data_IF_705712771926
#
_entry.id   IF_705712771926
#
_cell.length_a   1.000
_cell.length_b   1.000
_cell.length_c   1.000
_cell.angle_alpha   90.00
_cell.angle_beta   90.00
_cell.angle_gamma   90.00
#
_symmetry.space_group_name_H-M   'P 1'
#
loop_
_entity.id
_entity.type
_entity.pdbx_description
1 polymer ?
#
# COMPACT_ATOMS: atom_id res chain seq x y z
N UNK A 1 -63.78 30.36 25.44
CA UNK A 1 -65.29 29.89 26.35
C UNK A 1 -65.85 30.79 27.07
N UNK A 2 -67.01 31.01 26.99
CA UNK A 2 -67.84 32.24 27.90
C UNK A 2 -67.18 32.69 28.70
N UNK A 3 -66.26 33.51 28.92
CA UNK A 3 -66.50 33.89 30.38
C UNK A 3 -67.34 34.17 31.14
N UNK A 4 -67.86 33.75 31.99
CA UNK A 4 -68.77 34.42 32.92
C UNK A 4 -68.53 35.00 33.44
N UNK A 5 -69.45 36.78 32.68
CA UNK A 5 -69.09 37.89 33.62
C UNK A 5 -69.17 37.91 34.82
N UNK A 6 -68.96 38.23 35.80
CA UNK A 6 -69.60 38.53 37.14
C UNK A 6 -70.46 39.42 36.35
N UNK A 7 -71.55 39.72 37.31
CA UNK A 7 -72.83 40.50 36.83
C UNK A 7 -72.27 41.97 37.47
N UNK A 8 -71.80 42.80 37.14
CA UNK A 8 -70.82 44.01 37.47
C UNK A 8 -72.07 44.59 39.22
N UNK A 9 -73.52 44.28 38.90
CA UNK A 9 -74.76 44.35 39.68
C UNK A 9 -74.77 43.78 40.92
N UNK A 10 -74.61 42.04 40.96
CA UNK A 10 -74.13 41.31 41.78
C UNK A 10 -72.99 41.23 42.66
N UNK A 11 -71.89 41.36 42.12
CA UNK A 11 -70.82 42.15 42.64
C UNK A 11 -70.62 43.10 43.79
N UNK A 12 -71.44 44.46 43.20
CA UNK A 12 -71.59 45.24 43.45
C UNK A 12 -72.35 45.41 45.02
N UNK A 13 -73.52 44.28 45.08
CA UNK A 13 -74.32 44.19 46.08
C UNK A 13 -73.65 43.43 47.33
N UNK A 14 -73.23 42.43 46.73
CA UNK A 14 -72.94 41.55 47.52
C UNK A 14 -71.43 41.99 48.82
N UNK A 15 -70.97 42.82 47.89
CA UNK A 15 -69.52 43.16 48.09
C UNK A 15 -70.28 44.58 49.33
N UNK A 16 -71.06 45.48 49.24
CA UNK A 16 -71.77 46.49 49.89
C UNK A 16 -72.84 45.80 51.27
N UNK A 17 -72.59 44.46 51.23
CA UNK A 17 -73.41 43.80 52.35
C UNK A 17 -72.56 43.12 52.98
N UNK A 18 -71.18 42.53 52.77
CA UNK A 18 -70.26 41.86 52.94
C UNK A 18 -70.19 42.66 54.85
N UNK A 19 -70.13 43.93 55.00
CA UNK A 19 -69.49 44.13 56.25
C UNK A 19 -70.57 44.16 56.98
N UNK A 20 -71.86 44.03 56.26
CA UNK A 20 -73.25 44.01 57.41
C UNK A 20 -73.42 42.41 57.42
N UNK A 21 -72.73 41.58 56.90
CA UNK A 21 -72.79 39.63 57.51
C UNK A 21 -71.63 39.70 58.36
N UNK A 22 -70.47 40.33 58.06
CA UNK A 22 -69.59 40.00 59.12
C UNK A 22 -69.80 40.25 60.65
N UNK A 23 -70.77 41.77 60.52
CA UNK A 23 -70.72 42.20 62.04
C UNK A 23 -72.08 41.45 62.45
N UNK A 24 -73.13 41.01 61.84
CA UNK A 24 -74.22 39.92 62.02
C UNK A 24 -73.50 38.67 62.72
N UNK A 25 -72.73 38.15 62.31
CA UNK A 25 -71.82 37.26 62.65
C UNK A 25 -71.23 37.12 63.79
N UNK A 26 -70.44 38.11 63.48
CA UNK A 26 -69.73 38.72 65.51
C UNK A 26 -70.93 39.07 66.54
N UNK A 27 -71.84 39.86 66.37
CA UNK A 27 -72.86 39.71 66.86
C UNK A 27 -73.51 38.40 67.26
N UNK A 28 -73.72 37.53 66.61
CA UNK A 28 -74.22 36.08 66.63
C UNK A 28 -73.82 35.22 67.47
N UNK A 29 -72.15 35.20 67.27
CA UNK A 29 -70.72 34.46 67.79
C UNK A 29 -71.42 35.29 69.89
N UNK A 30 -70.82 36.89 69.64
CA UNK A 30 -71.04 37.53 70.91
C UNK A 30 -72.29 37.12 71.88
N UNK A 31 -73.51 36.90 71.14
CA UNK A 31 -74.71 36.56 72.02
C UNK A 31 -74.82 35.09 72.45
N UNK A 32 -74.29 34.21 71.00
CA UNK A 32 -74.22 32.63 71.76
C UNK A 32 -73.21 32.56 73.10
N UNK A 33 -72.56 33.03 72.87
CA UNK A 33 -71.21 32.92 73.89
C UNK A 33 -72.08 33.41 75.17
N UNK A 34 -72.61 34.69 75.60
CA UNK A 34 -72.93 35.17 76.53
C UNK A 34 -74.13 34.27 76.93
N UNK A 35 -74.94 33.95 75.73
CA UNK A 35 -75.80 33.15 76.36
C UNK A 35 -75.43 31.62 76.96
N UNK A 36 -74.64 31.23 76.19
CA UNK A 36 -73.84 29.67 76.92
C UNK A 36 -72.89 30.13 78.40
N UNK A 37 -72.83 31.30 78.60
CA UNK A 37 -71.80 31.83 79.82
C UNK A 37 -72.71 32.18 80.83
N UNK A 38 -74.00 32.40 80.42
CA UNK A 38 -74.93 32.68 81.52
C UNK A 38 -75.39 30.79 82.05
N UNK A 39 -75.40 30.25 81.08
CA UNK A 39 -76.16 28.79 81.18
C UNK A 39 -74.68 28.01 82.57
N UNK A 40 -73.73 28.31 81.84
CA UNK A 40 -72.47 27.85 82.69
C UNK A 40 -72.19 28.42 84.04
N UNK A 41 -72.36 29.56 84.71
CA UNK A 41 -72.76 30.55 85.31
C UNK A 41 -73.88 30.07 86.62
N UNK A 42 -74.54 29.29 85.42
CA UNK A 42 -76.29 29.27 86.27
C UNK A 42 -76.13 27.60 86.79
N UNK A 43 -74.94 26.78 86.21
CA UNK A 43 -75.01 25.45 86.58
C UNK A 43 -73.87 24.98 87.81
N UNK A 44 -73.32 25.64 87.54
CA UNK A 44 -71.91 26.17 89.01
C UNK A 44 -72.29 26.71 90.08
N UNK A 45 -73.23 27.83 90.03
CA UNK A 45 -74.26 28.39 90.80
C UNK A 45 -75.15 27.32 92.04
N UNK A 46 -75.80 26.06 91.35
CA UNK A 46 -76.42 25.30 91.64
C UNK A 46 -75.79 24.32 92.41
N UNK A 47 -74.61 24.15 91.78
CA UNK A 47 -73.35 22.96 92.61
C UNK A 47 -73.73 21.61 91.69
N UNK A 48 -74.51 21.71 89.99
CA UNK A 48 -74.11 20.86 89.41
C UNK A 48 -75.26 20.49 88.27
N UNK A 49 -75.42 19.59 87.92
CA UNK A 49 -76.73 19.50 86.19
C UNK A 49 -77.95 19.28 87.28
N UNK A 50 -79.26 19.66 86.46
CA UNK A 50 -80.27 19.28 86.92
C UNK A 50 -81.33 18.96 85.97
N UNK A 51 -82.25 18.53 85.64
CA UNK A 51 -83.40 18.12 84.31
C UNK A 51 -83.70 19.38 83.64
N UNK A 52 -84.30 20.64 84.57
CA UNK A 52 -84.33 22.07 84.14
C UNK A 52 -83.03 22.64 83.48
N UNK A 53 -82.29 22.32 83.96
CA UNK A 53 -80.84 22.71 82.89
C UNK A 53 -80.39 22.20 81.73
N UNK A 54 -80.59 20.48 81.95
CA UNK A 54 -80.55 20.08 80.99
C UNK A 54 -81.39 20.19 79.65
N UNK A 55 -83.01 20.24 79.95
CA UNK A 55 -83.98 21.13 78.85
C UNK A 55 -83.54 22.51 78.37
N UNK A 56 -82.67 23.07 78.91
CA UNK A 56 -82.33 24.71 78.52
C UNK A 56 -80.60 24.48 77.77
N UNK A 57 -80.03 23.97 78.17
CA UNK A 57 -78.70 23.68 77.31
C UNK A 57 -79.22 23.10 76.26
N UNK A 58 -80.34 21.75 76.06
CA UNK A 58 -80.54 21.46 74.93
C UNK A 58 -81.09 22.29 74.09
N UNK A 59 -82.02 23.40 74.32
CA UNK A 59 -82.73 24.20 73.67
C UNK A 59 -81.87 25.30 73.38
N UNK A 60 -80.10 25.58 74.10
CA UNK A 60 -79.54 26.22 73.54
C UNK A 60 -78.57 25.92 72.51
N UNK A 61 -78.26 24.68 72.51
CA UNK A 61 -77.02 23.44 71.46
C UNK A 61 -78.41 23.34 70.16
N UNK A 62 -79.70 23.68 70.27
CA UNK A 62 -80.67 23.95 69.16
C UNK A 62 -80.10 25.15 68.42
N UNK A 63 -80.15 26.27 69.20
CA UNK A 63 -80.14 27.56 68.65
C UNK A 63 -78.62 27.89 67.82
N UNK A 64 -78.00 26.93 68.70
CA UNK A 64 -76.54 27.34 68.24
C UNK A 64 -76.30 26.57 66.93
N UNK A 65 -76.89 25.42 66.37
CA UNK A 65 -76.86 24.52 64.95
C UNK A 65 -77.37 25.71 64.18
N UNK A 66 -78.66 26.38 64.63
CA UNK A 66 -79.30 27.21 64.00
C UNK A 66 -78.11 28.79 63.53
N UNK A 67 -77.30 29.16 64.54
CA UNK A 67 -76.84 30.35 64.33
C UNK A 67 -75.74 29.78 63.45
N UNK A 68 -75.28 28.71 63.58
CA UNK A 68 -73.89 28.41 62.25
C UNK A 68 -74.95 27.77 61.22
N UNK A 69 -76.01 27.31 60.67
CA UNK A 69 -76.10 27.72 59.66
C UNK A 69 -76.92 28.78 59.02
N UNK A 70 -77.19 30.02 59.55
CA UNK A 70 -77.65 31.14 59.17
C UNK A 70 -75.81 32.01 58.94
N UNK A 71 -74.96 31.57 59.59
CA UNK A 71 -73.86 32.09 59.57
C UNK A 71 -73.31 31.59 58.05
N UNK A 72 -73.03 30.68 58.15
CA UNK A 72 -73.06 29.58 56.82
C UNK A 72 -73.30 29.77 55.67
N UNK A 73 -74.93 30.80 55.93
CA UNK A 73 -75.71 31.34 54.51
C UNK A 73 -75.29 32.46 54.36
N UNK A 74 -74.77 32.82 55.13
CA UNK A 74 -74.45 34.49 55.08
C UNK A 74 -72.93 34.62 54.24
N UNK A 75 -72.47 33.47 55.23
CA UNK A 75 -70.80 33.47 53.79
C UNK A 75 -70.58 32.99 52.30
N UNK A 76 -72.02 32.17 52.06
CA UNK A 76 -71.98 31.59 51.26
C UNK A 76 -71.82 32.36 49.92
N UNK A 77 -72.41 33.31 49.54
CA UNK A 77 -72.69 34.22 48.95
C UNK A 77 -71.20 34.90 48.36
N UNK A 78 -70.36 35.49 49.27
CA UNK A 78 -69.09 35.77 49.48
C UNK A 78 -67.82 35.07 49.04
N UNK A 79 -68.21 34.25 49.84
CA UNK A 79 -67.45 32.93 49.54
C UNK A 79 -67.24 32.69 47.90
N UNK A 80 -68.43 32.58 47.63
CA UNK A 80 -68.89 31.95 46.05
C UNK A 80 -67.99 32.91 44.87
N UNK A 81 -68.41 34.17 45.62
CA UNK A 81 -68.07 35.34 44.69
C UNK A 81 -66.21 35.23 44.51
N UNK A 82 -65.61 35.51 45.49
CA UNK A 82 -63.95 34.95 45.70
C UNK A 82 -63.75 33.84 44.88
N UNK A 83 -63.83 33.23 45.26
CA UNK A 83 -63.61 31.82 44.45
C UNK A 83 -63.93 31.74 42.86
N UNK A 84 -65.02 32.46 42.26
CA UNK A 84 -65.48 32.86 40.95
C UNK A 84 -64.56 33.81 40.47
N UNK A 85 -64.11 35.37 41.02
CA UNK A 85 -63.22 36.02 40.55
C UNK A 85 -61.64 35.22 40.76
N UNK A 86 -61.24 34.13 41.14
CA UNK A 86 -60.23 33.85 41.53
C UNK A 86 -59.92 32.99 40.07
N UNK A 87 -61.04 32.32 40.13
CA UNK A 87 -61.34 31.54 38.67
C UNK A 87 -60.90 32.35 37.24
N UNK A 88 -61.73 33.51 37.16
CA UNK A 88 -61.91 34.30 36.34
C UNK A 88 -60.21 34.92 35.79
N UNK A 89 -59.93 35.72 37.02
CA UNK A 89 -58.36 35.82 36.78
C UNK A 89 -57.48 34.80 36.19
N UNK A 90 -57.31 33.27 36.90
CA UNK A 90 -56.75 32.42 36.16
C UNK A 90 -57.10 31.97 34.96
N UNK A 91 -58.21 32.08 34.45
CA UNK A 91 -59.16 31.63 33.14
C UNK A 91 -58.05 32.27 32.00
N UNK A 92 -58.00 33.90 32.98
CA UNK A 92 -57.42 35.08 31.74
C UNK A 92 -56.30 34.59 31.49
N UNK A 93 -55.19 34.46 32.51
CA UNK A 93 -53.89 34.20 32.34
C UNK A 93 -53.55 33.08 31.50
N UNK A 94 -54.42 32.18 31.47
CA UNK A 94 -54.47 30.88 31.06
C UNK A 94 -54.68 30.64 29.22
N UNK A 95 -55.46 31.93 28.84
CA UNK A 95 -55.97 32.34 27.69
C UNK A 95 -54.64 32.79 26.78
N UNK A 96 -53.86 33.42 27.19
CA UNK A 96 -52.13 33.69 27.06
C UNK A 96 -51.43 32.93 27.25
N UNK A 97 -51.51 31.93 27.64
CA UNK A 97 -50.38 30.89 27.58
C UNK A 97 -49.92 30.57 26.61
N UNK A 98 -48.14 30.34 26.10
CA UNK A 98 -47.58 30.65 25.43
C UNK A 98 -47.15 29.03 25.44
N UNK A 99 -47.19 28.40 26.29
CA UNK A 99 -46.87 26.84 26.11
C UNK A 99 -47.58 25.74 26.00
N UNK A 100 -49.07 26.66 25.84
CA UNK A 100 -50.59 25.64 25.99
C UNK A 100 -50.66 25.53 23.82
N UNK A 101 -50.51 24.83 23.68
CA UNK A 101 -51.10 24.63 22.41
C UNK A 101 -52.70 24.53 21.78
N UNK A 102 -53.34 25.28 23.00
CA UNK A 102 -54.48 25.47 22.55
C UNK A 102 -55.06 26.59 22.33
N UNK A 103 -54.14 27.46 22.76
CA UNK A 103 -54.15 29.08 22.41
C UNK A 103 -53.72 29.74 21.58
N UNK A 104 -53.98 31.42 21.33
CA UNK A 104 -53.30 31.74 20.38
C UNK A 104 -51.82 31.95 20.10
N UNK A 105 -51.03 32.41 21.44
CA UNK A 105 -49.99 32.74 21.42
C UNK A 105 -49.37 31.06 21.63
N UNK A 106 -49.34 29.96 21.98
CA UNK A 106 -48.84 29.17 21.88
C UNK A 106 -48.91 28.17 20.12
N UNK A 107 -49.86 28.53 19.61
CA UNK A 107 -50.12 27.94 18.18
C UNK A 107 -49.00 28.94 17.34
N UNK A 108 -48.64 30.51 17.95
CA UNK A 108 -47.84 31.10 17.09
C UNK A 108 -46.40 30.81 17.93
N UNK A 109 -46.09 30.38 18.93
CA UNK A 109 -44.77 29.49 19.17
C UNK A 109 -44.55 28.58 18.05
N UNK A 110 -45.53 27.86 17.92
CA UNK A 110 -45.31 26.61 17.11
C UNK A 110 -45.30 26.49 15.66
N UNK A 111 -45.87 27.75 15.09
CA UNK A 111 -45.53 27.43 13.43
C UNK A 111 -43.93 28.51 13.65
N UNK A 112 -43.71 29.08 14.62
CA UNK A 112 -42.16 29.71 14.45
C UNK A 112 -41.13 28.87 14.93
N UNK A 113 -41.57 27.75 15.67
CA UNK A 113 -40.63 26.44 15.57
C UNK A 113 -40.31 25.48 14.55
N UNK A 114 -41.15 25.23 13.94
CA UNK A 114 -41.65 25.06 12.60
C UNK A 114 -40.88 25.66 11.56
N UNK A 115 -40.76 26.70 11.48
CA UNK A 115 -40.21 27.28 10.56
C UNK A 115 -38.89 27.57 10.46
N UNK A 116 -38.51 27.70 12.12
CA UNK A 116 -37.03 27.16 11.91
C UNK A 116 -36.57 25.91 11.98
N UNK A 117 -37.50 24.96 12.23
CA UNK A 117 -37.23 23.46 11.84
C UNK A 117 -37.20 23.36 10.08
N UNK A 118 -37.74 24.08 9.49
CA UNK A 118 -37.64 24.35 7.66
C UNK A 118 -36.87 24.58 7.30
N UNK A 119 -36.67 25.87 8.27
CA UNK A 119 -35.14 27.10 7.58
C UNK A 119 -33.61 25.87 7.47
N UNK A 120 -33.78 25.02 8.84
CA UNK A 120 -32.28 24.08 9.09
C UNK A 120 -32.46 23.33 8.36
N UNK A 121 -33.91 22.59 8.26
CA UNK A 121 -33.30 21.69 7.34
C UNK A 121 -33.56 22.19 5.31
N UNK A 122 -33.77 22.62 5.13
CA UNK A 122 -33.12 23.37 3.99
C UNK A 122 -32.11 24.27 3.55
N UNK A 123 -31.29 24.15 4.49
CA UNK A 123 -30.14 24.74 4.76
C UNK A 123 -28.78 23.15 4.46
N UNK A 124 -29.53 22.53 5.58
CA UNK A 124 -28.75 21.38 5.93
C UNK A 124 -29.06 20.20 4.14
N UNK A 125 -30.34 20.68 3.31
CA UNK A 125 -30.32 20.07 2.06
C UNK A 125 -29.84 20.57 1.30
N UNK A 126 -29.54 21.81 1.22
CA UNK A 126 -28.55 22.39 0.25
C UNK A 126 -26.91 22.48 0.52
N UNK A 127 -26.73 22.23 1.88
CA UNK A 127 -25.18 21.74 2.17
C UNK A 127 -24.60 20.78 1.56
N UNK A 128 -26.11 19.43 1.77
CA UNK A 128 -25.25 18.05 1.24
C UNK A 128 -25.65 17.92 -0.40
N UNK A 129 -26.64 19.16 -1.20
CA UNK A 129 -26.61 19.15 -2.39
C UNK A 129 -25.32 19.53 -3.13
N UNK A 130 -24.84 20.95 -2.64
CA UNK A 130 -23.16 21.44 -2.56
C UNK A 130 -22.26 20.23 -2.28
N UNK A 131 -22.00 19.22 -1.30
CA UNK A 131 -21.14 18.79 -1.32
C UNK A 131 -21.10 17.06 -2.36
N UNK A 132 -22.50 16.67 -2.08
CA UNK A 132 -22.73 16.03 -3.35
C UNK A 132 -22.36 16.11 -4.50
N UNK A 133 -22.30 17.36 -5.30
CA UNK A 133 -21.81 18.25 -6.36
C UNK A 133 -20.57 18.51 -6.30
N UNK A 134 -19.79 18.61 -5.39
CA UNK A 134 -18.55 18.69 -5.07
C UNK A 134 -17.53 17.74 -5.64
N UNK A 135 -18.36 16.62 -4.47
CA UNK A 135 -17.75 14.57 -4.51
C UNK A 135 -17.66 14.53 -5.98
N UNK A 136 -19.09 14.56 -6.42
CA UNK A 136 -18.79 14.26 -8.34
C UNK A 136 -18.25 14.66 -8.72
N UNK A 137 -17.84 16.25 -8.94
CA UNK A 137 -16.84 17.06 -9.78
C UNK A 137 -15.33 16.37 -9.25
N UNK A 138 -15.15 16.11 -7.97
CA UNK A 138 -13.58 15.55 -7.83
C UNK A 138 -13.47 14.17 -8.21
N UNK A 139 -14.43 13.52 -7.78
CA UNK A 139 -14.62 12.54 -8.67
C UNK A 139 -14.57 12.18 -10.08
N UNK A 140 -15.64 13.13 -11.03
CA UNK A 140 -14.80 12.92 -12.26
C UNK A 140 -13.48 13.98 -12.54
N UNK A 141 -13.06 14.41 -12.07
CA UNK A 141 -11.88 15.07 -12.50
C UNK A 141 -10.64 13.42 -12.29
N UNK A 142 -10.53 13.16 -11.09
CA UNK A 142 -10.01 12.14 -10.55
C UNK A 142 -9.95 11.08 -11.92
N UNK A 143 -11.16 10.31 -12.12
CA UNK A 143 -11.10 9.37 -13.26
C UNK A 143 -10.76 9.66 -14.20
N UNK A 144 -10.78 10.84 -15.00
CA UNK A 144 -10.48 11.56 -16.15
C UNK A 144 -8.67 11.11 -16.09
N UNK A 145 -8.37 11.50 -15.23
CA UNK A 145 -6.58 11.82 -14.75
C UNK A 145 -6.22 10.36 -14.37
N UNK A 146 -7.13 9.28 -14.08
CA UNK A 146 -6.69 8.25 -13.88
C UNK A 146 -7.03 7.33 -15.56
N UNK A 147 -7.43 7.54 -15.74
CA UNK A 147 -7.98 7.23 -17.06
C UNK A 147 -6.67 7.86 -18.10
N UNK A 148 -6.48 8.62 -17.99
CA UNK A 148 -5.16 9.13 -19.31
C UNK A 148 -3.92 8.96 -18.50
N UNK A 149 -3.86 8.53 -17.17
CA UNK A 149 -2.59 7.91 -16.76
C UNK A 149 -2.73 6.17 -17.03
N UNK A 150 -3.88 5.52 -16.64
CA UNK A 150 -3.79 4.06 -17.38
C UNK A 150 -3.58 3.94 -19.00
N UNK A 151 -3.92 5.09 -19.67
CA UNK A 151 -3.90 4.58 -20.50
C UNK A 151 -2.57 5.22 -21.40
N UNK A 152 -1.81 5.80 -20.91
CA UNK A 152 -0.20 6.09 -20.96
C UNK A 152 0.25 5.24 -20.76
N UNK A 153 0.13 4.36 -19.24
CA UNK A 153 0.85 3.42 -19.07
C UNK A 153 0.42 1.79 -20.09
N UNK A 154 -0.45 1.58 -20.45
CA UNK A 154 -0.38 0.71 -21.49
C UNK A 154 -0.25 1.01 -22.94
N UNK A 155 -0.16 2.50 -23.08
CA UNK A 155 0.52 3.12 -24.36
C UNK A 155 2.63 2.51 -24.11
N UNK A 156 2.92 2.58 -22.82
CA UNK A 156 4.25 2.66 -22.85
C UNK A 156 4.68 1.08 -22.29
N UNK A 157 3.86 0.51 -21.45
CA UNK A 157 4.09 -0.99 -21.71
C UNK A 157 4.33 -1.98 -23.31
N UNK A 158 3.52 -1.28 -23.74
CA UNK A 158 3.88 -2.09 -25.53
C UNK A 158 4.70 -1.30 -25.96
N UNK A 159 5.43 -0.23 -25.98
CA UNK A 159 6.38 0.66 -26.11
C UNK A 159 7.39 -0.45 -25.76
N UNK A 160 7.46 -0.37 -24.69
CA UNK A 160 8.97 -1.06 -23.40
C UNK A 160 9.33 -2.50 -24.22
N UNK A 161 7.68 -3.23 -24.40
CA UNK A 161 7.68 -4.49 -24.72
C UNK A 161 8.61 -4.67 -26.28
N UNK A 162 7.69 -4.18 -27.58
CA UNK A 162 8.68 -3.61 -28.36
C UNK A 162 10.07 -3.26 -28.89
N UNK A 163 10.46 -2.35 -27.72
CA UNK A 163 11.78 -1.78 -27.74
C UNK A 163 13.07 -3.12 -27.25
N UNK A 164 12.18 -4.00 -25.95
CA UNK A 164 13.18 -4.78 -25.18
C UNK A 164 12.75 -5.91 -26.50
N UNK A 165 12.30 -6.44 -27.52
CA UNK A 165 12.11 -7.20 -28.56
C UNK A 165 13.22 -7.11 -29.69
N UNK A 166 13.56 -5.81 -30.31
CA UNK A 166 14.20 -5.51 -31.00
C UNK A 166 15.52 -5.35 -30.21
N UNK A 167 15.97 -5.40 -28.95
CA UNK A 167 17.38 -4.93 -28.47
C UNK A 167 17.69 -6.48 -28.46
N UNK A 168 16.81 -7.55 -27.97
CA UNK A 168 16.91 -8.75 -27.95
C UNK A 168 17.31 -9.30 -29.43
N UNK A 169 16.69 -8.97 -30.31
CA UNK A 169 17.00 -9.48 -31.57
C UNK A 169 18.56 -8.96 -31.85
N UNK A 170 19.07 -7.51 -31.49
CA UNK A 170 20.02 -7.35 -31.90
C UNK A 170 21.12 -7.85 -30.76
N UNK A 171 21.37 -8.18 -29.15
CA UNK A 171 22.14 -8.87 -28.69
C UNK A 171 22.29 -10.45 -29.21
N UNK A 172 21.50 -11.62 -30.02
CA UNK A 172 21.01 -12.39 -30.46
C UNK A 172 22.25 -12.63 -31.83
N UNK A 173 22.61 -11.26 -32.23
CA UNK A 173 23.65 -11.27 -33.67
C UNK A 173 24.36 -12.29 -33.72
N UNK A 174 24.75 -13.23 -34.37
CA UNK A 174 26.21 -13.99 -34.87
C UNK A 174 26.51 -14.22 -36.23
N UNK A 175 27.73 -14.38 -36.21
CA UNK A 175 28.02 -15.12 -37.36
C UNK A 175 27.01 -16.01 -38.58
N UNK A 176 26.53 -17.10 -38.05
CA UNK A 176 25.56 -17.62 -39.08
C UNK A 176 24.03 -17.37 -38.97
N UNK A 177 23.76 -16.03 -38.21
CA UNK A 177 22.52 -15.75 -38.33
C UNK A 177 22.50 -13.90 -38.77
N UNK A 178 23.74 -13.63 -38.76
CA UNK A 178 23.58 -11.97 -39.23
C UNK A 178 22.81 -11.33 -39.97
N UNK A 179 22.92 -12.06 -41.24
CA UNK A 179 21.57 -11.43 -42.84
C UNK A 179 20.61 -11.56 -42.20
N UNK A 180 19.58 -12.74 -42.00
CA UNK A 180 18.32 -12.58 -41.12
C UNK A 180 18.32 -12.02 -40.26
N UNK A 181 18.49 -11.90 -38.95
CA UNK A 181 18.66 -10.49 -38.08
C UNK A 181 18.47 -9.47 -38.31
N UNK A 182 19.90 -9.01 -39.05
CA UNK A 182 19.75 -7.39 -39.82
C UNK A 182 19.06 -7.28 -40.44
N UNK A 183 18.25 -8.02 -41.23
CA UNK A 183 17.10 -7.68 -42.28
C UNK A 183 15.26 -7.56 -41.44
N UNK A 184 15.61 -8.80 -40.33
CA UNK A 184 14.45 -8.53 -39.64
C UNK A 184 14.40 -6.93 -38.63
N UNK A 185 15.65 -6.79 -38.31
CA UNK A 185 15.91 -5.00 -37.57
C UNK A 185 15.57 -4.19 -38.69
N UNK A 186 15.91 -4.06 -39.74
CA UNK A 186 15.54 -3.35 -40.83
C UNK A 186 14.14 -3.01 -41.34
N UNK A 187 13.25 -4.18 -40.99
CA UNK A 187 11.84 -4.49 -41.53
C UNK A 187 11.35 -4.27 -40.19
N UNK A 188 11.62 -3.85 -39.36
CA UNK A 188 11.07 -3.74 -37.91
C UNK A 188 9.48 -2.65 -37.90
N UNK A 189 8.21 -3.24 -37.96
CA UNK A 189 7.35 -2.02 -37.91
C UNK A 189 7.38 -1.03 -37.09
N UNK A 190 6.88 -0.15 -37.66
CA UNK A 190 6.81 1.64 -37.24
C UNK A 190 5.16 1.64 -36.77
N UNK A 191 4.51 1.08 -37.27
CA UNK A 191 3.46 1.56 -37.25
C UNK A 191 2.58 0.74 -35.58
N UNK A 192 1.92 1.55 -34.57
CA UNK A 192 1.49 1.33 -33.79
C UNK A 192 0.24 0.55 -34.06
N UNK A 193 -0.47 -0.66 -33.53
CA UNK A 193 -1.58 -1.32 -33.44
C UNK A 193 -2.67 -0.93 -32.98
N UNK A 194 -3.86 -0.57 -33.69
CA UNK A 194 -4.87 -0.13 -33.44
C UNK A 194 -5.39 -0.92 -32.66
N UNK A 195 -5.11 -2.57 -32.86
CA UNK A 195 -6.21 -3.67 -31.98
C UNK A 195 -5.82 -3.39 -30.77
N UNK A 196 -4.44 -3.03 -30.23
CA UNK A 196 -3.68 -3.12 -29.39
C UNK A 196 -4.59 -1.81 -28.56
N UNK A 197 -4.73 -0.74 -28.93
CA UNK A 197 -4.97 0.65 -28.58
C UNK A 197 -6.83 -0.05 -27.77
N UNK A 198 -7.16 -0.42 -28.81
CA UNK A 198 -8.53 -0.82 -28.89
C UNK A 198 -8.99 -2.09 -27.54
N UNK A 199 -7.64 -2.82 -27.10
CA UNK A 199 -8.11 -3.53 -26.22
C UNK A 199 -7.87 -2.92 -24.81
N UNK A 200 -7.52 -1.79 -24.63
CA UNK A 200 -7.91 -0.95 -23.57
C UNK A 200 -8.92 -1.08 -22.88
N UNK A 201 -9.18 -1.28 -21.32
CA UNK A 201 -10.40 -1.37 -20.56
C UNK A 201 -9.91 -0.51 -19.50
N UNK A 202 -11.24 0.33 -18.73
CA UNK A 202 -10.67 0.80 -17.39
C UNK A 202 -11.01 0.06 -16.30
N UNK A 203 -10.84 -0.38 -15.50
CA UNK A 203 -11.65 -1.09 -14.45
C UNK A 203 -11.28 -0.10 -12.60
N UNK A 204 -12.04 1.16 -13.14
CA UNK A 204 -11.85 2.00 -12.13
C UNK A 204 -13.22 2.10 -11.17
N UNK A 205 -13.93 1.55 -10.09
CA UNK A 205 -15.14 1.88 -9.26
C UNK A 205 -15.27 3.59 -9.32
N UNK A 206 -16.33 3.60 -9.36
CA UNK A 206 -17.13 4.99 -9.29
C UNK A 206 -17.80 4.31 -8.24
N UNK A 207 -18.34 5.80 -7.46
CA UNK A 207 -19.47 6.28 -6.35
C UNK A 207 -20.33 7.37 -6.56
N UNK A 208 -20.18 8.52 -7.24
CA UNK A 208 -21.09 9.11 -7.63
C UNK A 208 -21.10 9.31 -8.96
N UNK A 209 -20.07 9.06 -9.99
CA UNK A 209 -20.10 9.01 -11.51
C UNK A 209 -21.20 7.73 -12.32
N UNK A 210 -22.25 8.12 -12.77
CA UNK A 210 -22.71 7.28 -13.37
C UNK A 210 -22.31 6.75 -14.75
N UNK A 211 -22.64 5.69 -15.23
CA UNK A 211 -22.22 4.87 -16.72
C UNK A 211 -22.44 5.88 -17.89
N UNK A 212 -23.15 6.39 -17.98
CA UNK A 212 -22.91 7.43 -19.24
C UNK A 212 -22.38 8.99 -19.23
N UNK A 213 -21.98 9.42 -18.14
CA UNK A 213 -21.18 10.24 -18.06
C UNK A 213 -19.26 9.94 -17.56
N UNK A 214 -19.09 8.65 -17.22
CA UNK A 214 -18.08 7.21 -17.28
C UNK A 214 -17.83 7.32 -18.80
N UNK A 215 -19.06 6.98 -19.49
CA UNK A 215 -18.41 6.45 -21.14
C UNK A 215 -17.81 8.01 -21.72
N UNK A 216 -19.07 9.02 -21.47
CA UNK A 216 -18.50 10.46 -22.51
C UNK A 216 -16.57 11.25 -21.62
N UNK A 217 -16.62 10.78 -20.47
CA UNK A 217 -15.30 11.16 -20.41
C UNK A 217 -14.18 9.90 -20.94
N UNK A 218 -14.47 8.73 -20.98
CA UNK A 218 -13.59 8.14 -21.45
C UNK A 218 -13.64 8.02 -23.09
N UNK A 219 -14.73 8.74 -23.91
CA UNK A 219 -14.95 9.36 -25.31
C UNK A 219 -13.54 10.45 -25.49
N UNK A 220 -14.19 11.39 -24.33
CA UNK A 220 -13.57 12.62 -24.39
C UNK A 220 -11.75 12.87 -24.01
N UNK A 221 -11.52 11.37 -23.30
CA UNK A 221 -9.81 11.12 -23.13
C UNK A 221 -9.56 10.65 -24.06
N UNK A 222 -9.89 9.32 -24.78
CA UNK A 222 -9.67 8.62 -26.03
C UNK A 222 -9.00 9.20 -27.21
N UNK A 223 -10.13 9.99 -27.26
CA UNK A 223 -10.06 11.69 -28.60
C UNK A 223 -8.64 11.84 -28.88
N UNK A 224 -8.38 11.64 -30.46
CA UNK A 224 -6.91 12.22 -30.71
C UNK A 224 -5.56 11.56 -30.07
N UNK A 225 -5.96 10.31 -28.80
CA UNK A 225 -4.85 9.78 -27.99
C UNK A 225 -4.17 8.65 -29.04
N UNK A 226 -4.82 7.65 -30.05
CA UNK A 226 -4.31 6.92 -31.05
C UNK A 226 -3.85 7.59 -31.94
N UNK A 227 -3.58 8.86 -32.76
CA UNK A 227 -2.92 9.72 -33.48
C UNK A 227 -1.54 10.08 -32.77
N UNK A 228 -2.26 10.34 -31.40
CA UNK A 228 -0.51 11.06 -30.73
C UNK A 228 0.39 9.83 -30.20
N UNK A 229 -0.05 8.54 -29.94
CA UNK A 229 0.89 7.53 -29.60
C UNK A 229 1.22 6.74 -30.56
N UNK A 230 0.66 7.06 -32.20
CA UNK A 230 1.20 6.25 -33.18
C UNK A 230 2.35 6.99 -33.46
N UNK A 231 2.41 8.46 -33.75
CA UNK A 231 3.34 9.47 -34.01
C UNK A 231 4.72 8.99 -33.19
N UNK A 232 4.14 8.78 -31.82
CA UNK A 232 5.19 8.64 -30.82
C UNK A 232 5.96 7.52 -31.15
N UNK A 233 5.23 6.69 -30.87
CA UNK A 233 5.50 5.35 -31.55
C UNK A 233 6.53 4.61 -32.56
N UNK A 234 5.93 5.47 -33.57
CA UNK A 234 7.00 5.68 -35.26
C UNK A 234 8.33 6.01 -35.01
N UNK A 235 8.17 7.93 -34.10
CA UNK A 235 9.78 8.80 -34.04
C UNK A 235 10.27 7.31 -33.20
N UNK A 236 9.86 7.49 -31.74
CA UNK A 236 10.71 6.32 -30.94
C UNK A 236 11.12 4.88 -31.74
N UNK A 237 10.80 4.50 -32.24
CA UNK A 237 10.96 3.15 -32.81
C UNK A 237 12.17 3.29 -34.24
N UNK A 238 11.57 4.62 -34.85
CA UNK A 238 12.29 4.41 -35.84
C UNK A 238 13.78 5.01 -35.53
N UNK A 239 13.83 5.48 -34.61
CA UNK A 239 15.35 6.42 -33.95
C UNK A 239 15.92 5.06 -33.17
N UNK A 240 15.56 4.30 -32.52
CA UNK A 240 16.26 2.86 -32.13
C UNK A 240 16.03 1.82 -33.01
N UNK A 241 15.34 1.92 -34.41
CA UNK A 241 15.80 1.06 -35.40
C UNK A 241 17.12 1.44 -36.12
N UNK A 242 16.83 2.74 -36.40
CA UNK A 242 18.17 3.59 -36.71
C UNK A 242 19.34 3.44 -35.94
N UNK A 243 19.24 3.54 -35.19
CA UNK A 243 20.31 3.55 -34.06
C UNK A 243 21.24 1.93 -34.25
N UNK A 244 20.66 0.69 -34.53
CA UNK A 244 20.88 -0.44 -34.59
C UNK A 244 21.57 -0.78 -36.13
N UNK A 245 20.53 -0.28 -37.29
CA UNK A 245 20.93 -0.37 -38.25
C UNK A 245 21.94 0.56 -38.87
N UNK A 246 22.48 1.43 -38.52
CA UNK A 246 23.86 2.56 -38.40
C UNK A 246 25.09 1.74 -37.34
N UNK A 247 24.74 0.82 -36.64
CA UNK A 247 25.89 -0.08 -35.30
C UNK A 247 25.98 -1.67 -36.29
N UNK A 248 25.43 -1.91 -37.30
CA UNK A 248 24.88 -3.65 -38.26
C UNK A 248 26.39 -3.40 -38.39
N UNK A 249 27.08 -2.79 -39.75
CA UNK A 249 28.32 -2.72 -40.27
C UNK A 249 29.51 -3.00 -39.86
N UNK A 250 29.47 -2.22 -38.45
CA UNK A 250 30.83 -2.43 -37.69
C UNK A 250 30.31 -3.73 -36.70
N UNK A 251 29.52 -4.45 -36.33
CA UNK A 251 29.00 -5.81 -35.86
C UNK A 251 29.53 -6.95 -36.87
N UNK A 252 28.85 -6.45 -38.18
CA UNK A 252 29.28 -7.72 -39.12
C UNK A 252 30.66 -7.85 -39.08
N UNK A 253 31.59 -6.43 -39.38
CA UNK A 253 33.10 -6.54 -39.32
C UNK A 253 34.10 -7.39 -37.83
N UNK A 254 33.26 -7.27 -36.60
CA UNK A 254 33.26 -8.00 -35.64
C UNK A 254 33.22 -9.25 -35.78
N UNK A 255 32.15 -9.84 -35.78
CA UNK A 255 31.80 -10.97 -36.63
C UNK A 255 32.59 -11.98 -37.02
N UNK A 256 32.97 -11.60 -38.28
CA UNK A 256 33.72 -11.74 -39.77
C UNK A 256 34.99 -12.25 -39.19
N UNK A 257 35.42 -10.83 -38.08
CA UNK A 257 37.30 -11.01 -37.59
C UNK A 257 37.41 -12.37 -36.81
N UNK A 258 36.27 -12.50 -35.45
CA UNK A 258 36.18 -13.55 -34.67
C UNK A 258 36.05 -14.92 -35.37
N UNK A 259 35.03 -14.71 -36.04
CA UNK A 259 35.35 -16.56 -36.75
C UNK A 259 36.45 -16.64 -37.78
N UNK A 260 37.09 -16.09 -38.43
CA UNK A 260 38.37 -16.02 -38.82
C UNK A 260 39.35 -16.55 -37.97
N UNK A 261 39.64 -15.62 -36.51
CA UNK A 261 39.91 -16.20 -35.89
C UNK A 261 40.64 -17.73 -35.11
N UNK A 262 38.67 -17.67 -35.17
CA UNK A 262 38.64 -18.99 -34.53
C UNK A 262 38.61 -20.25 -35.79
N UNK A 263 38.91 -19.98 -37.08
CA UNK A 263 39.17 -21.14 -38.19
C UNK A 263 40.04 -21.19 -37.99
N UNK A 264 41.42 -19.95 -38.38
CA UNK A 264 42.80 -19.85 -37.90
C UNK A 264 43.40 -21.07 -36.61
N UNK A 265 42.81 -21.19 -35.65
CA UNK A 265 43.28 -21.47 -34.39
C UNK A 265 42.64 -23.06 -34.38
N UNK A 266 41.57 -23.06 -35.39
CA UNK A 266 41.16 -24.72 -35.11
C UNK A 266 41.71 -25.48 -36.30
N UNK A 267 42.36 -24.62 -37.60
CA UNK A 267 43.20 -25.14 -38.36
C UNK A 267 44.87 -25.70 -37.39
N UNK A 268 45.15 -24.59 -36.91
CA UNK A 268 46.45 -24.41 -36.03
C UNK A 268 46.21 -25.74 -35.20
N UNK A 269 44.85 -25.50 -34.11
CA UNK A 269 45.03 -27.21 -33.41
C UNK A 269 44.87 -28.56 -34.35
N UNK A 270 44.78 -28.46 -35.16
CA UNK A 270 44.30 -29.44 -35.95
C UNK A 270 46.14 -29.84 -36.85
N UNK A 271 46.89 -29.18 -37.33
CA UNK A 271 48.23 -29.70 -37.42
C UNK A 271 48.95 -29.55 -36.07
N UNK A 272 48.96 -29.34 -34.99
CA UNK A 272 49.64 -29.72 -33.78
C UNK A 272 49.06 -31.11 -33.42
N UNK A 273 47.94 -31.24 -33.15
CA UNK A 273 47.22 -32.84 -33.37
C UNK A 273 47.53 -33.52 -34.54
N UNK A 274 48.11 -33.91 -35.72
CA UNK A 274 48.28 -34.53 -36.78
C UNK A 274 50.03 -34.62 -36.41
N UNK A 275 50.55 -33.70 -36.15
CA UNK A 275 52.20 -33.49 -35.88
C UNK A 275 52.67 -34.98 -34.58
N UNK A 276 51.33 -34.34 -33.42
CA UNK A 276 51.43 -35.28 -32.33
C UNK A 276 51.54 -36.66 -33.40
N UNK A 277 50.17 -37.13 -33.43
CA UNK A 277 50.09 -38.21 -34.19
C UNK A 277 50.67 -38.91 -34.77
N UNK A 278 51.60 -37.94 -35.50
CA UNK A 278 52.58 -38.42 -36.89
C UNK A 278 54.10 -39.14 -35.85
N UNK A 279 54.21 -38.11 -35.10
CA UNK A 279 55.21 -38.39 -33.73
C UNK A 279 55.25 -39.41 -33.23
N UNK A 280 53.89 -40.09 -32.62
CA UNK A 280 53.33 -40.95 -31.80
C UNK A 280 53.98 -42.84 -32.70
N UNK A 281 53.27 -42.31 -34.05
CA UNK A 281 53.22 -43.60 -34.85
C UNK A 281 54.86 -43.78 -35.43
N UNK A 282 55.28 -42.50 -35.50
CA UNK A 282 56.97 -42.57 -35.59
C UNK A 282 57.79 -43.57 -34.59
N UNK A 283 57.42 -42.99 -33.14
CA UNK A 283 58.03 -43.49 -32.23
C UNK A 283 57.07 -45.13 -32.46
N UNK A 284 56.07 -45.46 -32.47
CA UNK A 284 55.61 -46.35 -32.21
C UNK A 284 56.35 -47.76 -33.02
N UNK A 285 56.54 -47.47 -34.89
CA UNK A 285 57.14 -47.69 -35.21
C UNK A 285 58.60 -48.31 -35.28
N UNK A 286 59.54 -47.03 -34.65
CA UNK A 286 60.68 -47.18 -33.80
C UNK A 286 61.07 -47.98 -33.14
N UNK A 287 60.06 -48.21 -32.09
CA UNK A 287 59.75 -49.31 -31.20
C UNK A 287 59.68 -50.35 -31.81
N UNK A 288 58.92 -50.50 -32.87
CA UNK A 288 58.31 -52.09 -33.39
C UNK A 288 59.85 -52.90 -34.20
N UNK A 289 60.43 -51.92 -35.03
CA UNK A 289 61.59 -51.77 -35.74
C UNK A 289 62.63 -52.44 -35.11
N UNK A 290 63.04 -51.71 -33.64
CA UNK A 290 64.14 -52.06 -32.59
C UNK A 290 63.68 -53.42 -31.70
N UNK A 291 62.15 -53.38 -31.90
CA UNK A 291 61.65 -55.09 -31.12
C UNK A 291 62.02 -56.15 -32.31
N UNK A 292 62.24 -55.68 -33.53
CA UNK A 292 62.30 -57.17 -34.62
C UNK A 292 63.80 -57.17 -34.35
N UNK A 293 64.61 -56.05 -34.59
CA UNK A 293 66.13 -55.96 -34.71
C UNK A 293 66.57 -56.76 -32.86
N UNK A 294 65.92 -56.46 -32.35
CA UNK A 294 66.11 -57.69 -31.36
C UNK A 294 66.04 -58.96 -30.93
N UNK A 295 64.69 -59.33 -32.02
CA UNK A 295 63.84 -60.39 -32.06
C UNK A 295 65.02 -61.32 -33.31
N UNK A 296 65.61 -60.28 -33.99
CA UNK A 296 66.67 -61.36 -35.41
C UNK A 296 68.26 -60.95 -34.89
N UNK A 297 68.56 -60.19 -33.87
CA UNK A 297 70.12 -60.15 -33.76
C UNK A 297 69.66 -61.91 -32.28
N UNK A 298 68.65 -61.87 -31.64
CA UNK A 298 68.42 -62.73 -30.67
C UNK A 298 68.60 -64.43 -31.77
N UNK A 299 67.69 -64.37 -32.45
CA UNK A 299 67.94 -65.05 -33.44
C UNK A 299 69.39 -65.42 -34.04
N UNK A 300 69.80 -64.56 -34.85
CA UNK A 300 71.48 -64.62 -35.05
C UNK A 300 72.34 -64.91 -34.21
N UNK A 301 72.18 -64.45 -33.02
CA UNK A 301 73.26 -65.01 -31.58
C UNK A 301 72.86 -66.30 -31.49
N UNK A 302 71.29 -66.97 -31.83
CA UNK A 302 71.10 -68.24 -31.56
C UNK A 302 71.92 -69.39 -32.34
N UNK A 303 71.91 -68.61 -33.62
CA UNK A 303 72.20 -69.41 -34.85
C UNK A 303 74.52 -69.07 -34.75
N UNK A 304 74.60 -67.96 -34.74
CA UNK A 304 76.16 -67.67 -34.27
C UNK A 304 76.45 -68.25 -33.11
N UNK A 305 75.99 -68.51 -32.29
CA UNK A 305 76.57 -69.26 -30.80
C UNK A 305 76.29 -70.98 -31.37
N UNK A 306 75.60 -71.24 -32.43
CA UNK A 306 75.87 -72.62 -32.37
C UNK A 306 76.99 -72.68 -33.34
N UNK A 307 78.20 -72.02 -34.23
CA UNK A 307 79.21 -72.60 -34.85
C UNK A 307 80.29 -71.69 -34.24
N UNK A 308 80.70 -70.65 -33.21
CA UNK A 308 81.87 -70.57 -32.80
C UNK A 308 81.84 -70.64 -31.11
N UNK A 309 81.86 -71.68 -31.01
CA UNK A 309 82.16 -72.87 -29.42
C UNK A 309 83.37 -73.00 -29.62
N UNK A 310 84.80 -72.03 -29.63
CA UNK A 310 85.90 -72.42 -29.28
C UNK A 310 87.24 -70.93 -28.78
N UNK A 311 86.40 -70.83 -27.83
CA UNK A 311 87.44 -70.37 -27.18
C UNK A 311 86.98 -68.90 -26.12
N UNK A 312 86.72 -69.65 -25.12
CA UNK A 312 86.57 -69.35 -23.27
C UNK A 312 85.50 -68.20 -23.03
N UNK A 313 84.81 -68.45 -22.38
CA UNK A 313 83.99 -68.14 -21.15
C UNK A 313 83.97 -68.67 -20.18
N UNK A 314 83.49 -68.13 -18.65
CA UNK A 314 83.22 -68.66 -17.62
C UNK A 314 84.21 -67.99 -16.67
N UNK A 315 84.75 -67.08 -15.74
CA UNK A 315 83.32 -67.00 -14.89
C UNK A 315 84.15 -65.77 -13.70
N UNK A 316 82.54 -65.05 -13.57
CA UNK A 316 82.15 -64.00 -12.58
C UNK A 316 82.50 -64.27 -11.35
N UNK A 317 83.09 -62.82 -10.61
CA UNK A 317 81.94 -61.82 -9.45
C UNK A 317 82.74 -60.76 -8.67
N UNK A 318 82.19 -59.77 -8.81
CA UNK A 318 81.67 -58.95 -7.80
C UNK A 318 82.74 -58.04 -6.74
N UNK A 319 83.30 -56.61 -7.60
CA UNK A 319 82.71 -55.93 -6.63
C UNK A 319 83.28 -54.10 -6.99
N UNK A 320 82.08 -53.31 -7.33
CA UNK A 320 81.85 -52.02 -6.61
C UNK A 320 83.17 -50.81 -7.39
N UNK A 321 82.94 -49.78 -7.53
CA UNK A 321 83.20 -48.13 -7.57
C UNK A 321 83.77 -47.42 -8.84
N UNK A 322 82.71 -47.07 -9.37
CA UNK A 322 82.41 -46.44 -10.66
C UNK A 322 83.03 -44.99 -10.46
N UNK A 323 83.49 -44.52 -11.13
CA UNK A 323 83.45 -43.15 -12.05
C UNK A 323 83.55 -42.58 -13.63
N UNK A 324 82.57 -41.72 -13.95
CA UNK A 324 82.11 -41.28 -15.09
C UNK A 324 83.16 -41.23 -16.51
N UNK A 325 82.42 -41.41 -17.60
CA UNK A 325 81.82 -40.29 -18.70
C UNK A 325 80.80 -40.10 -18.97
N UNK A 326 79.86 -39.15 -18.66
CA UNK A 326 78.42 -38.82 -19.03
C UNK A 326 78.21 -38.62 -20.47
N UNK A 327 77.20 -39.73 -21.15
CA UNK A 327 75.58 -38.91 -21.69
C UNK A 327 75.09 -37.82 -21.46
N UNK A 328 75.10 -36.60 -22.06
CA UNK A 328 74.11 -35.67 -22.22
C UNK A 328 72.63 -35.84 -21.96
N UNK A 329 72.03 -36.46 -20.97
CA UNK A 329 70.66 -36.40 -20.83
C UNK A 329 69.87 -34.99 -20.56
N UNK A 330 70.22 -34.38 -21.69
CA UNK A 330 69.34 -32.82 -21.68
C UNK A 330 67.79 -33.07 -21.43
N UNK A 331 67.55 -32.73 -20.46
CA UNK A 331 66.16 -32.44 -20.05
C UNK A 331 65.89 -30.83 -21.06
N UNK A 332 65.54 -31.00 -22.44
CA UNK A 332 64.86 -30.21 -23.07
C UNK A 332 63.75 -29.79 -22.02
N UNK A 333 63.68 -28.68 -21.51
CA UNK A 333 62.97 -27.45 -20.77
C UNK A 333 63.01 -26.51 -22.07
N UNK A 334 61.35 -25.79 -22.27
CA UNK A 334 60.80 -25.21 -23.09
C UNK A 334 61.01 -23.68 -21.54
N UNK A 335 61.75 -22.84 -22.56
CA UNK A 335 61.00 -21.43 -21.85
C UNK A 335 60.68 -20.48 -22.30
N UNK A 336 59.73 -19.56 -21.73
CA UNK A 336 58.66 -19.18 -22.30
C UNK A 336 58.99 -17.61 -22.58
N UNK A 337 58.88 -16.77 -23.75
CA UNK A 337 59.51 -15.37 -23.90
C UNK A 337 58.04 -14.64 -24.03
N UNK A 338 57.72 -13.84 -23.72
CA UNK A 338 56.42 -13.02 -23.38
C UNK A 338 57.31 -12.02 -24.89
N UNK A 339 56.33 -12.05 -26.08
CA UNK A 339 56.15 -10.84 -27.15
C UNK A 339 55.24 -9.73 -27.14
N UNK A 340 54.59 -9.86 -26.02
CA UNK A 340 53.20 -8.82 -26.40
C UNK A 340 52.64 -9.06 -25.03
N UNK A 341 52.06 -7.63 -24.30
CA UNK A 341 51.20 -7.89 -23.08
C UNK A 341 50.11 -8.99 -22.97
N UNK A 342 49.47 -8.74 -24.48
CA UNK A 342 48.17 -10.03 -24.61
C UNK A 342 48.60 -11.48 -24.34
N UNK A 343 50.07 -11.67 -24.13
CA UNK A 343 50.26 -13.28 -23.68
C UNK A 343 50.65 -13.74 -22.59
N UNK A 344 50.72 -12.47 -21.17
CA UNK A 344 50.78 -12.98 -20.39
C UNK A 344 49.32 -12.96 -19.64
N UNK A 345 48.54 -12.79 -20.35
CA UNK A 345 46.58 -12.83 -19.94
C UNK A 345 46.50 -14.80 -20.66
N UNK A 346 47.33 -14.77 -21.76
CA UNK A 346 47.32 -16.52 -21.85
C UNK A 346 48.73 -17.12 -21.51
N UNK A 347 49.27 -16.87 -21.18
CA UNK A 347 49.88 -17.94 -19.64
C UNK A 347 49.23 -17.93 -18.38
N UNK A 348 48.34 -16.83 -18.28
CA UNK A 348 47.67 -16.45 -16.85
C UNK A 348 46.53 -17.81 -17.14
N UNK A 349 45.83 -17.45 -18.12
CA UNK A 349 44.68 -18.99 -18.05
C UNK A 349 45.17 -20.36 -18.48
N UNK A 350 46.52 -20.61 -19.25
CA UNK A 350 46.97 -21.57 -19.00
C UNK A 350 47.37 -21.83 -17.76
N UNK A 351 48.06 -21.58 -16.87
CA UNK A 351 47.97 -21.73 -15.63
C UNK A 351 47.24 -21.77 -14.53
N UNK A 352 45.34 -20.99 -14.41
CA UNK A 352 44.68 -20.84 -13.85
C UNK A 352 44.04 -22.38 -13.98
N UNK A 353 43.76 -22.48 -15.61
CA UNK A 353 43.26 -23.94 -15.66
C UNK A 353 43.27 -25.11 -15.42
N UNK A 354 45.06 -25.08 -15.60
CA UNK A 354 45.51 -26.07 -14.87
C UNK A 354 45.91 -26.42 -13.05
N UNK A 355 46.46 -25.18 -12.36
CA UNK A 355 46.30 -25.44 -11.40
C UNK A 355 45.91 -24.18 -10.83
N UNK A 356 46.01 -22.73 -10.82
CA UNK A 356 45.22 -22.11 -10.41
C UNK A 356 43.92 -22.27 -10.10
N UNK A 357 43.01 -22.79 -10.59
CA UNK A 357 41.39 -22.78 -9.96
C UNK A 357 41.60 -24.10 -9.03
N UNK A 358 42.03 -25.22 -9.01
CA UNK A 358 42.53 -25.92 -7.63
C UNK A 358 43.23 -25.29 -6.28
N UNK A 359 43.73 -24.60 -6.12
CA UNK A 359 44.19 -24.07 -5.36
C UNK A 359 43.51 -23.58 -3.99
N UNK A 360 43.59 -23.42 -2.81
CA UNK A 360 42.86 -22.89 -1.78
C UNK A 360 43.35 -21.32 -1.88
N UNK A 361 41.58 -20.64 -1.53
CA UNK A 361 41.92 -19.49 -1.24
C UNK A 361 42.82 -18.71 -1.08
N UNK A 362 44.01 -18.47 0.42
CA UNK A 362 44.54 -18.24 0.85
C UNK A 362 46.19 -18.45 0.46
N UNK A 363 46.15 -19.28 -0.35
CA UNK A 363 47.46 -19.10 -1.58
C UNK A 363 47.17 -18.36 -2.94
N UNK A 364 45.98 -18.77 -3.60
CA UNK A 364 45.73 -17.90 -4.27
C UNK A 364 45.98 -16.31 -4.25
N UNK A 365 45.87 -15.82 -2.71
CA UNK A 365 45.68 -14.58 -2.45
C UNK A 365 46.99 -13.97 -2.08
N UNK A 366 48.07 -15.07 -1.94
CA UNK A 366 49.83 -14.82 -1.86
C UNK A 366 50.00 -14.71 -3.21
N UNK A 367 49.75 -15.31 -3.86
CA UNK A 367 50.51 -15.39 -5.50
C UNK A 367 49.93 -13.75 -6.28
N UNK A 368 48.38 -14.02 -5.76
CA UNK A 368 47.94 -12.58 -6.41
C UNK A 368 48.21 -11.21 -5.84
N UNK A 369 48.75 -11.21 -4.59
CA UNK A 369 48.94 -10.08 -3.82
C UNK A 369 49.05 -8.26 -4.54
N UNK A 370 50.17 -8.66 -5.24
CA UNK A 370 50.22 -7.46 -6.19
C UNK A 370 48.88 -7.18 -7.07
N UNK A 371 48.14 -7.87 -7.60
CA UNK A 371 46.76 -7.35 -8.65
C UNK A 371 45.65 -7.13 -7.40
N UNK A 372 45.49 -7.74 -5.81
CA UNK A 372 44.63 -7.40 -4.71
C UNK A 372 44.79 -6.13 -4.70
N UNK A 373 45.87 -5.85 -3.94
CA UNK A 373 46.74 -4.08 -3.38
C UNK A 373 46.60 -3.21 -4.60
N UNK A 374 46.48 -3.22 -6.00
CA UNK A 374 46.36 -2.71 -7.17
C UNK A 374 44.74 -2.01 -6.68
N UNK A 375 43.92 -3.15 -7.01
CA UNK A 375 42.66 -3.12 -6.96
C UNK A 375 41.73 -2.63 -5.73
N UNK A 376 42.35 -2.74 -4.52
CA UNK A 376 41.93 -2.21 -3.38
C UNK A 376 42.66 -0.26 -3.21
N UNK A 377 43.90 -0.07 -3.64
CA UNK A 377 44.24 1.34 -4.25
C UNK A 377 43.62 1.63 -5.09
N UNK A 378 42.85 1.42 -5.66
CA UNK A 378 41.93 1.90 -6.84
C UNK A 378 40.71 2.13 -6.13
N UNK A 379 40.16 0.80 -5.07
CA UNK A 379 38.95 1.63 -4.60
C UNK A 379 38.78 2.35 -3.24
N UNK A 380 40.31 2.54 -3.10
CA UNK A 380 40.29 3.34 -1.74
C UNK A 380 40.71 4.72 -2.06
N UNK A 381 41.24 5.14 -3.18
CA UNK A 381 41.65 6.21 -4.44
C UNK A 381 40.25 6.95 -5.05
N UNK A 382 39.62 6.01 -5.81
CA UNK A 382 38.77 6.46 -7.40
C UNK A 382 37.63 6.06 -7.39
N UNK A 383 37.50 5.37 -6.07
CA UNK A 383 35.92 4.76 -5.85
C UNK A 383 35.64 3.88 -6.84
N UNK A 384 36.50 2.95 -6.96
CA UNK A 384 36.19 2.31 -8.56
C UNK A 384 36.31 0.73 -7.76
N UNK A 385 35.41 -0.15 -7.48
CA UNK A 385 35.01 -1.22 -7.14
C UNK A 385 34.76 -2.49 -8.04
N UNK A 386 35.78 -3.46 -8.18
CA UNK A 386 34.75 -4.43 -8.40
C UNK A 386 33.51 -5.19 -8.14
N UNK A 387 32.86 -5.05 -9.46
CA UNK A 387 31.21 -5.83 -8.99
C UNK A 387 30.98 -6.86 -9.20
N UNK A 388 31.19 -8.29 -8.20
CA UNK A 388 30.97 -9.75 -8.38
C UNK A 388 30.46 -10.01 -6.80
N UNK A 389 29.58 -11.07 -7.27
CA UNK A 389 29.49 -11.30 -6.02
C UNK A 389 30.08 -12.49 -4.78
N UNK A 390 31.66 -12.66 -6.08
CA UNK A 390 32.38 -13.32 -5.39
C UNK A 390 33.88 -12.48 -4.96
N UNK A 391 33.75 -11.19 -4.53
CA UNK A 391 34.14 -10.30 -4.39
C UNK A 391 34.01 -8.83 -3.78
N UNK A 392 34.10 -9.19 -2.27
CA UNK A 392 34.08 -8.70 -1.15
C UNK A 392 35.07 -7.24 -0.70
N UNK A 393 34.57 -6.32 -0.65
CA UNK A 393 35.37 -5.02 0.26
C UNK A 393 34.70 -5.04 1.59
N UNK A 394 35.93 -5.61 2.55
CA UNK A 394 35.77 -5.47 3.53
C UNK A 394 36.34 -3.85 4.79
N UNK A 395 35.62 -3.11 5.62
CA UNK A 395 36.46 -1.45 5.72
C UNK A 395 37.63 -2.09 6.79
N UNK A 396 38.68 -2.27 6.49
CA UNK A 396 40.09 -2.19 7.54
C UNK A 396 40.17 -1.01 8.57
N UNK A 397 39.66 -0.98 9.33
CA UNK A 397 39.40 0.18 10.67
C UNK A 397 41.00 -0.04 11.60
N UNK A 398 41.55 0.57 11.30
CA UNK A 398 42.81 0.98 12.07
C UNK A 398 42.62 2.19 12.73
N UNK A 399 42.55 2.14 13.75
CA UNK A 399 42.68 3.72 14.87
C UNK A 399 44.10 3.88 14.94
N UNK A 400 44.17 5.82 14.72
CA UNK A 400 45.42 6.41 14.40
C UNK A 400 45.75 6.72 15.92
#
# INVERSE_FOLDING_TARGET
>A
MSTELIKVEEFSSIMKTAPGMLQRNQQSVEGANNAGQTLLDTIEANGGMNDALDAQIASYLNKIKVTKDNMETRRKPLTQLFDQMRKVFTSLESEVDTKNMATIPGRLVDMRNKYAAQKIAEEKKRQAEALRMQNFNNEKASYKSSLELALSHHYNDFFNNKSALISQVWSNINFANFSEKAKMIQEWPLIYPQEHFNMFRDTFCSIYLDPETKAAIKTEVMRGKYDSFAKQYRFDMEDLRQSYIDRLPSLQKELEETERIRRVNAEEAKRIEAERKQKELEEQTKRDLEARQQQERAKAEAEASAQASQMNSLFDSAAAATIAPTPVKAKITEKIQVLHPAGIIEIYQMWWINEGQNLPIDELEKIHKKMITFCEKKANKDDERIKSQYVQYIEDVKAK
#
